data_IF_681088675004
#
_entry.id   IF_681088675004
#
_cell.length_a   1.000
_cell.length_b   1.000
_cell.length_c   1.000
_cell.angle_alpha   90.00
_cell.angle_beta   90.00
_cell.angle_gamma   90.00
#
_symmetry.space_group_name_H-M   'P 1'
#
loop_
_entity.id
_entity.type
_entity.pdbx_description
1 polymer ?
#
# COMPACT_ATOMS: atom_id res chain seq x y z
N UNK A 1 7.08 -12.18 -25.16
CA UNK A 1 6.23 -11.57 -24.12
C UNK A 1 6.03 -10.32 -24.17
N UNK A 2 3.86 -10.43 -24.01
CA UNK A 2 3.72 -9.25 -23.94
C UNK A 2 3.60 -8.83 -22.21
N UNK A 3 4.28 -7.40 -22.13
CA UNK A 3 3.88 -6.78 -20.96
C UNK A 3 2.74 -6.21 -21.06
N UNK A 4 1.45 -6.75 -20.48
CA UNK A 4 0.53 -6.56 -19.83
C UNK A 4 0.52 -5.81 -19.00
N UNK A 5 0.46 -4.47 -19.23
CA UNK A 5 0.10 -3.28 -18.66
C UNK A 5 -0.95 -2.98 -18.31
N UNK A 6 -1.29 -3.82 -17.20
CA UNK A 6 -2.51 -3.27 -16.89
C UNK A 6 -2.46 -2.32 -15.44
N UNK A 7 -3.16 -0.93 -15.52
CA UNK A 7 -2.65 0.33 -15.18
C UNK A 7 -2.33 0.38 -13.74
N UNK A 8 -2.68 -0.88 -12.67
CA UNK A 8 -2.85 -1.48 -11.69
C UNK A 8 -1.91 -1.94 -11.14
N UNK A 9 -1.37 -2.66 -11.75
CA UNK A 9 -0.08 -3.86 -11.23
C UNK A 9 0.90 -4.06 -12.86
N UNK A 10 2.14 -4.65 -12.25
CA UNK A 10 2.51 -6.02 -13.10
C UNK A 10 2.80 -7.13 -12.47
N UNK A 11 3.55 -8.25 -13.64
CA UNK A 11 4.14 -9.45 -13.11
C UNK A 11 4.97 -9.39 -13.65
N UNK A 12 6.58 -9.49 -12.66
CA UNK A 12 7.68 -9.66 -13.35
C UNK A 12 8.27 -10.77 -13.90
N UNK A 13 9.56 -11.09 -14.75
CA UNK A 13 9.69 -12.30 -15.27
C UNK A 13 10.10 -13.52 -13.68
N UNK A 14 9.84 -12.97 -12.84
CA UNK A 14 10.11 -13.63 -11.19
C UNK A 14 8.89 -14.26 -10.59
N UNK A 15 7.90 -13.95 -11.20
CA UNK A 15 6.89 -14.13 -10.91
C UNK A 15 5.79 -13.84 -9.81
N UNK A 16 6.26 -12.22 -9.37
CA UNK A 16 6.04 -11.40 -8.19
C UNK A 16 5.15 -10.61 -8.86
N UNK A 17 4.03 -9.81 -8.16
CA UNK A 17 2.88 -8.86 -8.39
C UNK A 17 3.90 -7.79 -7.74
N UNK A 18 3.41 -6.88 -9.18
CA UNK A 18 4.52 -5.65 -8.48
C UNK A 18 3.06 -4.50 -8.64
N UNK A 19 2.62 -3.76 -7.52
CA UNK A 19 1.17 -3.38 -7.42
C UNK A 19 1.84 -1.64 -7.80
N UNK A 20 1.40 -0.75 -8.80
CA UNK A 20 1.75 0.39 -8.93
C UNK A 20 0.57 1.54 -8.01
N UNK A 21 1.26 2.80 -8.04
CA UNK A 21 0.61 3.90 -7.50
C UNK A 21 -0.65 4.12 -7.54
N UNK A 22 -1.51 3.97 -5.42
CA UNK A 22 -2.67 4.05 -5.62
C UNK A 22 -3.41 2.51 -5.50
N UNK A 23 -2.29 1.79 -5.69
CA UNK A 23 -3.27 0.48 -5.86
C UNK A 23 -2.78 -0.67 -4.46
N UNK A 24 -3.83 -0.91 -3.74
CA UNK A 24 -3.63 -1.89 -2.46
C UNK A 24 -3.91 -3.45 -2.70
N UNK A 25 -3.05 -4.18 -2.43
CA UNK A 25 -3.42 -5.53 -2.53
C UNK A 25 -3.70 -6.38 -1.73
N UNK A 26 -5.03 -6.60 -1.41
CA UNK A 26 -5.43 -7.44 -0.17
C UNK A 26 -5.11 -8.69 -0.94
N UNK A 27 -4.05 -9.77 0.41
CA UNK A 27 -4.21 -11.73 0.12
C UNK A 27 -4.80 -11.97 1.12
N UNK A 28 -5.89 -12.95 0.25
CA UNK A 28 -6.59 -13.66 0.83
C UNK A 28 -5.65 -15.14 1.16
N UNK A 29 -5.23 -15.11 2.54
CA UNK A 29 -4.49 -16.87 3.15
C UNK A 29 -4.96 -17.73 2.65
N UNK A 30 -6.66 -17.88 3.18
CA UNK A 30 -6.90 -19.30 2.99
C UNK A 30 -7.71 -19.62 1.57
N UNK A 31 -7.46 -18.72 0.59
CA UNK A 31 -8.41 -19.32 -1.23
C UNK A 31 -7.03 -18.99 -1.60
N UNK A 32 -5.82 -17.95 -1.37
CA UNK A 32 -4.91 -17.72 -1.91
C UNK A 32 -5.22 -16.64 -3.30
N UNK A 33 -6.42 -15.90 -3.11
CA UNK A 33 -6.20 -15.00 -3.94
C UNK A 33 -6.03 -13.18 -3.40
N UNK A 34 -5.98 -12.71 -4.62
CA UNK A 34 -5.02 -11.45 -4.37
C UNK A 34 -6.28 -10.75 -5.07
N UNK A 35 -6.70 -9.41 -4.35
CA UNK A 35 -7.78 -8.78 -4.70
C UNK A 35 -6.96 -7.11 -4.37
N UNK A 36 -6.79 -6.97 -5.63
CA UNK A 36 -6.36 -5.25 -5.77
C UNK A 36 -7.61 -4.19 -5.59
N UNK A 37 -7.50 -2.80 -4.54
CA UNK A 37 -8.35 -2.32 -4.63
C UNK A 37 -7.73 -0.86 -5.15
N UNK A 38 -8.46 -0.11 -5.60
CA UNK A 38 -7.98 1.47 -6.03
C UNK A 38 -8.85 2.76 -5.70
N UNK A 39 -8.52 3.84 -5.24
CA UNK A 39 -9.63 4.72 -4.91
C UNK A 39 -9.52 5.94 -6.09
N UNK A 40 -10.73 5.92 -6.73
CA UNK A 40 -10.90 7.09 -7.22
C UNK A 40 -12.16 7.88 -7.45
N UNK A 41 -11.86 8.93 -7.26
CA UNK A 41 -13.33 9.87 -7.22
C UNK A 41 -14.11 9.78 -6.26
N UNK A 42 -13.55 9.12 -4.57
CA UNK A 42 -14.49 8.70 -3.70
C UNK A 42 -14.79 7.33 -3.59
N UNK A 43 -14.71 6.57 -4.64
CA UNK A 43 -15.01 5.48 -4.79
C UNK A 43 -14.27 4.22 -4.73
N UNK A 44 -14.05 3.13 -4.41
CA UNK A 44 -13.88 1.86 -4.15
C UNK A 44 -14.01 1.34 -5.19
N UNK A 45 -12.71 1.05 -6.44
CA UNK A 45 -13.15 -0.26 -6.74
C UNK A 45 -12.04 -1.63 -6.69
N UNK A 46 -12.19 -2.34 -7.40
CA UNK A 46 -11.25 -3.36 -7.02
C UNK A 46 -11.13 -4.53 -8.62
N UNK A 47 -10.67 -5.47 -8.70
CA UNK A 47 -10.21 -6.53 -9.37
C UNK A 47 -9.64 -7.61 -8.84
N UNK A 48 -10.51 -8.93 -9.08
CA UNK A 48 -9.71 -9.93 -8.63
C UNK A 48 -8.87 -10.75 -9.29
N UNK A 49 -7.60 -11.39 -8.51
CA UNK A 49 -6.53 -12.02 -9.25
C UNK A 49 -6.78 -13.37 -8.86
N UNK A 50 -7.40 -14.17 -8.93
CA UNK A 50 -7.45 -16.02 -9.32
C UNK A 50 -6.17 -16.48 -9.79
N UNK A 51 -5.92 -17.58 -9.17
CA UNK A 51 -4.76 -18.65 -9.48
C UNK A 51 -3.86 -17.75 -10.18
N UNK A 52 -3.38 -16.82 -9.45
CA UNK A 52 -1.46 -16.54 -10.09
C UNK A 52 -0.61 -16.80 -8.85
N UNK A 53 -0.09 -17.65 -9.19
CA UNK A 53 1.17 -18.12 -8.35
C UNK A 53 1.93 -17.44 -8.19
N UNK A 54 1.92 -16.22 -7.52
CA UNK A 54 2.83 -15.01 -7.76
C UNK A 54 3.91 -15.17 -6.13
N UNK A 55 4.68 -15.30 -6.38
CA UNK A 55 5.90 -15.43 -5.06
C UNK A 55 6.10 -14.76 -3.84
N UNK A 56 5.82 -13.29 -4.13
CA UNK A 56 6.02 -11.84 -3.40
C UNK A 56 4.97 -10.97 -4.05
N UNK A 57 4.33 -10.08 -2.77
CA UNK A 57 3.61 -9.26 -3.23
C UNK A 57 4.54 -7.87 -3.17
N UNK A 58 4.85 -6.69 -4.19
CA UNK A 58 5.64 -5.96 -3.85
C UNK A 58 5.60 -4.51 -4.34
N UNK A 59 6.11 -3.43 -4.28
CA UNK A 59 5.49 -2.11 -5.23
C UNK A 59 7.18 -1.68 -5.62
N UNK A 60 7.01 -1.06 -6.66
CA UNK A 60 8.09 -0.15 -7.24
C UNK A 60 7.95 1.21 -6.60
N UNK A 61 7.64 1.59 -4.92
CA UNK A 61 6.93 2.38 -4.78
C UNK A 61 8.31 3.61 -5.08
N UNK A 62 7.28 4.84 -6.00
CA UNK A 62 7.87 6.02 -6.19
C UNK A 62 8.56 7.43 -5.18
N UNK A 63 9.51 7.97 -5.15
CA UNK A 63 9.73 8.53 -3.96
C UNK A 63 8.81 9.64 -3.35
N UNK A 64 7.92 9.99 -4.26
CA UNK A 64 6.70 10.73 -3.15
C UNK A 64 5.75 9.59 -2.31
N UNK A 65 5.66 8.61 -3.01
CA UNK A 65 4.53 7.53 -2.60
C UNK A 65 5.39 6.84 -0.72
N UNK A 66 4.19 6.29 -0.63
CA UNK A 66 4.67 5.28 0.83
C UNK A 66 4.29 3.76 0.59
N UNK A 67 5.25 2.74 0.84
CA UNK A 67 4.83 1.59 1.29
C UNK A 67 3.77 1.65 2.47
N UNK A 68 2.38 0.86 2.59
CA UNK A 68 1.72 0.36 3.79
C UNK A 68 1.41 -0.93 3.48
N UNK A 69 1.96 -1.69 4.71
CA UNK A 69 1.87 -2.89 4.84
C UNK A 69 0.99 -3.16 6.43
N UNK A 70 0.46 -4.35 6.43
CA UNK A 70 -0.45 -4.46 6.83
C UNK A 70 -1.24 -5.91 7.30
N UNK A 71 -2.02 -6.60 8.43
CA UNK A 71 -2.75 -7.31 8.56
C UNK A 71 -4.16 -6.86 9.48
N UNK A 72 -5.16 -7.73 8.79
CA UNK A 72 -6.25 -7.78 9.37
C UNK A 72 -6.51 -8.88 10.65
N UNK A 73 -7.95 -8.80 10.83
CA UNK A 73 -8.43 -9.28 12.06
C UNK A 73 -8.25 -11.20 12.03
N UNK A 74 -9.24 -10.85 10.54
CA UNK A 74 -8.98 -12.33 9.66
C UNK A 74 -8.39 -13.02 8.88
N UNK A 75 -6.50 -12.46 9.54
CA UNK A 75 -5.81 -13.35 9.11
C UNK A 75 -5.42 -12.73 7.41
N UNK A 76 -5.70 -11.66 6.86
CA UNK A 76 -5.62 -11.07 5.67
C UNK A 76 -4.64 -9.95 5.74
N UNK A 77 -3.73 -10.10 4.93
CA UNK A 77 -2.40 -9.08 4.83
C UNK A 77 -2.85 -8.20 3.53
N UNK A 78 -2.10 -7.18 4.17
CA UNK A 78 -2.37 -6.14 2.66
C UNK A 78 -0.92 -5.92 2.54
N UNK A 79 -0.43 -5.09 1.53
CA UNK A 79 0.35 -4.36 1.02
C UNK A 79 -0.34 -3.12 -0.15
N UNK A 80 -0.17 -1.58 0.27
CA UNK A 80 -0.76 -0.61 -0.34
C UNK A 80 0.93 0.96 -0.71
N UNK A 81 0.65 0.32 -2.18
CA UNK A 81 1.20 1.72 -2.56
C UNK A 81 0.32 2.76 -2.70
N UNK A 82 0.60 3.84 -1.53
CA UNK A 82 -0.17 4.99 -0.90
C UNK A 82 0.53 6.25 -1.78
N UNK A 83 -0.28 7.07 -2.45
CA UNK A 83 0.09 8.34 -3.32
C UNK A 83 0.14 9.45 -2.13
N UNK A 84 -0.73 9.29 -1.16
CA UNK A 84 -1.04 10.35 -0.39
C UNK A 84 -1.86 9.89 1.34
N UNK A 85 -1.46 10.86 2.43
CA UNK A 85 -1.89 10.26 3.73
C UNK A 85 -3.35 10.76 3.43
N UNK A 86 -4.27 11.31 2.78
CA UNK A 86 -5.50 11.72 2.67
C UNK A 86 -6.30 10.43 2.14
N UNK A 87 -5.74 9.89 0.71
CA UNK A 87 -6.32 9.17 0.03
C UNK A 87 -6.48 7.51 0.83
N UNK A 88 -4.65 7.44 1.61
CA UNK A 88 -4.85 6.49 2.29
C UNK A 88 -5.41 5.81 3.39
N UNK A 89 -5.41 7.26 4.23
CA UNK A 89 -7.06 7.22 5.69
C UNK A 89 -8.20 6.84 5.16
N UNK A 90 -8.44 6.97 3.81
CA UNK A 90 -9.88 6.68 3.04
C UNK A 90 -10.14 5.71 2.61
N UNK A 91 -9.19 4.90 1.82
CA UNK A 91 -8.77 3.71 1.10
C UNK A 91 -9.04 2.73 2.57
N UNK A 92 -8.47 3.18 3.31
CA UNK A 92 -8.12 1.66 4.64
C UNK A 92 -9.07 1.81 5.49
N UNK A 93 -10.00 2.80 5.77
CA UNK A 93 -11.52 3.01 6.41
C UNK A 93 -12.23 2.29 5.41
N UNK A 94 -12.45 2.05 4.01
CA UNK A 94 -13.28 1.20 3.00
C UNK A 94 -12.97 -0.09 3.35
N UNK A 95 -11.58 -0.30 3.44
CA UNK A 95 -11.26 -1.86 3.47
C UNK A 95 -12.08 -2.24 4.37
N UNK A 96 -11.80 -1.82 5.73
CA UNK A 96 -12.43 -2.38 6.90
C UNK A 96 -13.87 -2.27 6.71
N UNK A 97 -14.70 -2.05 6.18
CA UNK A 97 -16.27 -1.75 6.07
C UNK A 97 -15.97 -2.95 5.07
N UNK A 98 -15.35 -2.99 3.99
CA UNK A 98 -15.36 -4.09 2.76
C UNK A 98 -15.43 -5.43 3.35
N UNK A 99 -14.20 -5.50 3.90
CA UNK A 99 -13.39 -6.60 4.48
C UNK A 99 -14.45 -7.44 5.98
N UNK A 100 -14.94 -6.39 6.18
CA UNK A 100 -15.69 -6.58 7.55
C UNK A 100 -14.53 -7.07 8.65
N UNK A 101 -13.29 -6.34 8.46
CA UNK A 101 -12.74 -6.96 9.33
C UNK A 101 -11.62 -5.83 9.92
N UNK A 102 -11.22 -5.38 11.13
CA UNK A 102 -10.36 -4.08 11.46
C UNK A 102 -8.65 -4.68 11.29
N UNK A 103 -8.11 -3.61 10.78
CA UNK A 103 -6.82 -3.33 10.63
C UNK A 103 -6.01 -3.56 12.15
N UNK A 104 -5.11 -4.70 12.56
CA UNK A 104 -4.39 -4.82 13.55
C UNK A 104 -3.06 -4.87 13.81
N UNK A 105 -2.60 -4.82 12.76
CA UNK A 105 -0.78 -4.41 12.37
C UNK A 105 -1.02 -3.26 11.16
N UNK A 106 -0.12 -2.61 11.21
CA UNK A 106 0.32 -1.21 10.58
C UNK A 106 1.90 -1.09 10.53
N UNK A 107 2.13 -0.84 8.80
CA UNK A 107 3.64 -0.65 8.85
C UNK A 107 3.78 0.38 8.01
N UNK A 108 4.14 1.66 8.07
CA UNK A 108 4.40 2.93 6.90
C UNK A 108 5.35 2.50 6.73
N UNK A 109 6.51 2.21 5.26
CA UNK A 109 7.52 2.53 5.17
C UNK A 109 7.55 3.55 4.17
N UNK A 110 8.14 4.89 4.46
CA UNK A 110 8.48 5.77 3.53
C UNK A 110 10.42 6.52 3.90
N UNK A 111 10.58 7.53 2.59
CA UNK A 111 11.65 8.15 2.63
C UNK A 111 10.92 9.33 3.17
N UNK A 112 11.55 9.93 3.58
CA UNK A 112 10.96 11.24 4.46
C UNK A 112 11.45 12.68 3.81
N UNK A 113 12.60 12.34 3.37
CA UNK A 113 13.21 13.18 2.00
C UNK A 113 13.59 13.35 0.93
N UNK A 114 12.33 12.75 -0.13
CA UNK A 114 12.54 12.02 -1.30
C UNK A 114 12.87 12.56 -2.56
N UNK A 115 12.57 14.09 -2.28
CA UNK A 115 13.38 15.27 -3.09
C UNK A 115 14.38 15.24 -2.92
N UNK A 116 15.47 15.14 -1.83
CA UNK A 116 16.19 15.31 -1.56
C UNK A 116 16.94 16.79 -1.10
N UNK A 117 15.74 17.72 -0.50
CA UNK A 117 15.44 19.13 -0.36
C UNK A 117 16.44 19.67 0.82
N UNK A 118 16.66 18.64 2.00
CA UNK A 118 17.11 19.28 3.22
C UNK A 118 16.17 20.06 3.92
N UNK A 119 14.39 19.97 3.16
CA UNK A 119 13.77 20.81 3.98
C UNK A 119 13.16 20.29 5.21
N UNK A 120 13.79 20.55 6.22
CA UNK A 120 13.20 20.35 7.85
C UNK A 120 11.67 20.56 8.30
N UNK A 121 11.16 21.50 7.61
CA UNK A 121 9.79 21.99 7.97
C UNK A 121 8.99 21.05 7.03
N UNK A 122 9.13 20.77 5.73
CA UNK A 122 8.36 19.90 4.89
C UNK A 122 8.98 18.51 5.36
N UNK A 123 9.78 17.75 5.86
CA UNK A 123 10.24 16.57 5.78
C UNK A 123 9.15 16.44 6.97
N UNK A 124 9.17 17.29 8.25
CA UNK A 124 8.58 17.38 9.67
C UNK A 124 6.96 17.12 9.24
N UNK A 125 6.50 17.67 8.33
CA UNK A 125 5.16 17.96 8.06
C UNK A 125 4.76 16.85 7.75
N UNK A 126 5.16 16.11 6.57
CA UNK A 126 5.37 14.78 5.48
C UNK A 126 5.80 13.61 6.77
N UNK A 127 6.02 13.50 7.83
CA UNK A 127 6.34 12.86 8.67
C UNK A 127 5.14 12.80 9.93
N UNK A 128 4.42 14.05 10.16
CA UNK A 128 3.37 14.53 10.72
C UNK A 128 1.90 13.60 10.16
N UNK A 129 1.89 13.97 8.99
CA UNK A 129 0.77 13.50 7.97
C UNK A 129 0.73 11.92 8.18
N UNK A 130 2.05 11.29 7.95
CA UNK A 130 1.71 9.68 7.94
C UNK A 130 1.51 9.53 9.16
N UNK A 131 2.47 10.31 10.27
CA UNK A 131 1.52 9.95 11.38
C UNK A 131 0.72 9.95 12.29
N UNK A 132 -0.44 11.05 11.52
CA UNK A 132 -1.47 10.91 11.79
C UNK A 132 -2.40 9.71 11.15
N UNK A 133 -2.39 9.22 10.09
CA UNK A 133 -2.93 7.72 9.78
C UNK A 133 -2.45 6.74 10.75
N UNK A 134 -1.23 6.54 11.09
CA UNK A 134 -0.94 5.54 11.86
C UNK A 134 -1.75 5.59 13.62
N UNK A 135 -2.54 6.97 13.92
CA UNK A 135 -3.08 7.29 15.19
C UNK A 135 -4.31 6.45 15.41
N UNK A 136 -5.25 6.35 13.69
CA UNK A 136 -6.45 5.70 13.07
C UNK A 136 -6.78 4.02 13.84
N UNK A 137 -5.33 3.53 13.73
CA UNK A 137 -5.06 2.27 13.54
C UNK A 137 -4.14 1.54 14.66
N UNK A 138 -4.75 0.45 15.77
CA UNK A 138 -3.87 -0.15 16.78
C UNK A 138 -2.43 -1.01 16.02
N UNK A 139 -1.67 -0.60 16.90
CA UNK A 139 -0.24 -1.63 16.71
C UNK A 139 0.29 -0.80 15.90
N UNK A 140 0.79 0.31 15.57
CA UNK A 140 1.01 1.36 14.10
C UNK A 140 2.72 1.51 14.67
N UNK A 141 3.84 1.82 13.57
CA UNK A 141 5.00 1.94 13.37
C UNK A 141 5.38 2.60 12.10
N UNK A 142 6.06 4.09 11.93
CA UNK A 142 7.20 4.43 10.93
C UNK A 142 8.47 3.52 10.89
N UNK A 143 8.45 2.99 9.48
CA UNK A 143 9.85 2.70 8.87
C UNK A 143 10.46 4.04 8.48
N UNK A 144 11.94 4.92 8.93
CA UNK A 144 12.35 5.29 7.47
C UNK A 144 13.42 4.99 6.74
N UNK A 145 12.85 4.89 5.64
CA UNK A 145 14.12 4.50 4.71
C UNK A 145 14.40 5.23 3.64
N UNK A 146 15.38 5.73 3.44
CA UNK A 146 16.10 6.61 2.45
C UNK A 146 16.95 6.12 1.47
N UNK A 147 16.77 4.86 1.49
CA UNK A 147 17.49 3.98 0.40
C UNK A 147 15.71 3.26 -0.22
N UNK A 148 14.75 3.98 -0.58
CA UNK A 148 13.52 3.95 -1.29
C UNK A 148 13.71 3.72 -2.46
N UNK A 149 13.64 3.10 -3.90
CA UNK A 149 14.15 3.23 -5.03
C UNK A 149 13.89 4.83 -5.46
N UNK A 150 14.50 5.60 -6.64
CA UNK A 150 14.81 6.73 -7.15
C UNK A 150 13.96 6.43 -8.21
#
# INVERSE_FOLDING_TARGET
MSREIRNWYEIDSHDNLIVWQGVCAVFHRQSLVCELFKLHSSNVYSIRLADVPFKCISSTAFWECVEITGEFSNDQSFLYHAPNAEEAEHLLKKLEELTRSKITRMTIRLDDDPLRLRNSVWISERLQKWKNVLTIFDSSHIVIDHNMPL
#
